data_IF_840068227512
#
_entry.id   IF_840068227512
#
_cell.length_a   1.000
_cell.length_b   1.000
_cell.length_c   1.000
_cell.angle_alpha   90.00
_cell.angle_beta   90.00
_cell.angle_gamma   90.00
#
_symmetry.space_group_name_H-M   'P 1'
#
loop_
_entity.id
_entity.type
_entity.pdbx_description
1 polymer ?
#
# COMPACT_ATOMS: atom_id res chain seq x y z
N UNK A 1 -14.53 13.64 -3.18
CA UNK A 1 -13.57 14.06 -3.64
C UNK A 1 -13.85 15.15 -4.49
N UNK A 2 -13.07 15.69 -5.72
CA UNK A 2 -13.43 16.19 -6.43
C UNK A 2 -13.18 15.88 -8.32
N UNK A 3 -13.18 14.64 -7.95
CA UNK A 3 -12.80 14.64 -9.43
C UNK A 3 -13.96 14.84 -10.63
N UNK A 4 -13.91 16.37 -10.69
CA UNK A 4 -14.37 17.05 -11.72
C UNK A 4 -14.43 16.48 -12.64
N UNK A 5 -15.38 16.12 -13.57
CA UNK A 5 -15.16 14.99 -14.80
C UNK A 5 -14.38 16.29 -15.89
N UNK A 6 -13.11 15.88 -16.55
CA UNK A 6 -11.94 16.58 -17.11
C UNK A 6 -10.95 17.02 -16.37
N UNK A 7 -10.88 17.14 -15.19
CA UNK A 7 -9.53 17.46 -13.98
C UNK A 7 -9.18 16.43 -13.65
N UNK A 8 -7.61 16.20 -13.64
CA UNK A 8 -6.51 15.53 -12.62
C UNK A 8 -7.47 15.29 -11.41
N UNK A 9 -7.61 14.05 -10.73
CA UNK A 9 -7.07 13.92 -9.56
C UNK A 9 -6.50 14.16 -8.52
N UNK A 10 -6.95 14.58 -7.27
CA UNK A 10 -6.33 15.79 -6.51
C UNK A 10 -5.59 14.36 -5.56
N UNK A 11 -5.93 13.43 -5.48
CA UNK A 11 -5.66 12.13 -4.59
C UNK A 11 -6.17 10.85 -5.53
N UNK A 12 -5.19 9.55 -5.06
CA UNK A 12 -5.68 8.22 -5.59
C UNK A 12 -5.65 6.86 -4.59
N UNK A 13 -5.85 6.24 -5.17
CA UNK A 13 -5.83 5.07 -4.30
C UNK A 13 -4.90 3.92 -5.22
N UNK A 14 -3.95 2.75 -4.38
CA UNK A 14 -3.74 1.85 -5.23
C UNK A 14 -3.84 0.86 -4.59
N UNK A 15 -3.83 -0.54 -4.27
CA UNK A 15 -4.32 -1.70 -4.16
C UNK A 15 -3.14 -2.91 -4.33
N UNK A 16 -2.69 -3.65 -3.34
CA UNK A 16 -1.98 -4.96 -3.77
C UNK A 16 -2.21 -6.03 -2.65
N UNK A 17 -2.61 -7.21 -2.92
CA UNK A 17 -3.90 -8.05 -2.63
C UNK A 17 -3.37 -9.29 -3.13
N UNK A 18 -3.92 -10.43 -2.43
CA UNK A 18 -3.89 -11.98 -2.99
C UNK A 18 -2.28 -12.30 -3.74
N UNK A 19 -2.03 -12.55 -4.53
CA UNK A 19 -1.19 -13.56 -4.81
C UNK A 19 0.26 -13.32 -6.10
N UNK A 20 0.75 -11.73 -6.35
CA UNK A 20 0.00 -10.71 -5.42
C UNK A 20 -0.69 -9.69 -7.13
N UNK A 21 -2.01 -9.20 -6.97
CA UNK A 21 -2.36 -8.69 -7.87
C UNK A 21 -2.03 -7.09 -7.04
N UNK A 22 -1.89 -6.21 -8.45
CA UNK A 22 -1.43 -4.42 -8.06
C UNK A 22 -2.48 -3.33 -8.94
N UNK A 23 -3.60 -3.41 -8.44
CA UNK A 23 -3.91 -1.71 -8.70
C UNK A 23 -3.53 -0.72 -8.76
N UNK A 24 -2.98 -0.16 -9.66
CA UNK A 24 -2.30 1.23 -9.41
C UNK A 24 -3.09 2.01 -9.27
N UNK A 25 -2.41 3.55 -9.01
CA UNK A 25 -3.24 5.02 -8.99
C UNK A 25 -3.69 5.46 -10.50
N UNK A 26 -3.18 5.22 -11.08
CA UNK A 26 -4.28 5.29 -12.59
C UNK A 26 -4.65 4.51 -13.62
N UNK A 27 -4.63 3.18 -12.60
CA UNK A 27 -5.58 2.16 -13.19
C UNK A 27 -6.61 1.21 -11.81
N UNK A 28 -6.71 2.30 -10.90
CA UNK A 28 -7.68 1.69 -9.27
C UNK A 28 -9.42 1.37 -10.07
N UNK A 29 -9.93 1.08 -9.22
CA UNK A 29 -11.52 0.46 -10.16
C UNK A 29 -12.04 -0.26 -8.62
N UNK A 30 -13.01 0.61 -7.67
CA UNK A 30 -13.19 -0.22 -7.03
C UNK A 30 -14.17 -1.45 -6.95
N UNK A 31 -14.58 -1.00 -7.94
CA UNK A 31 -15.78 -2.89 -8.30
C UNK A 31 -14.75 -4.06 -9.12
N UNK A 32 -13.54 -3.50 -9.44
CA UNK A 32 -12.38 -4.86 -9.28
C UNK A 32 -11.78 -5.28 -8.39
N UNK A 33 -12.02 -4.89 -7.17
CA UNK A 33 -11.45 -5.12 -6.05
C UNK A 33 -11.86 -6.08 -5.09
N UNK A 34 -11.20 -6.78 -4.64
CA UNK A 34 -11.70 -7.81 -3.01
C UNK A 34 -12.73 -6.62 -1.96
N UNK A 35 -13.86 -7.17 -1.95
CA UNK A 35 -14.67 -6.42 -0.98
C UNK A 35 -14.44 -6.21 -0.34
N UNK A 36 -13.22 -6.68 0.61
CA UNK A 36 -12.76 -6.03 1.74
C UNK A 36 -11.65 -4.96 2.20
N UNK A 37 -11.27 -4.82 0.45
CA UNK A 37 -10.37 -3.05 0.25
C UNK A 37 -11.32 -2.02 -0.34
N UNK A 38 -12.79 -1.99 -0.92
CA UNK A 38 -13.30 -1.09 -0.67
C UNK A 38 -14.54 -0.33 0.11
N UNK A 39 -13.63 0.67 0.30
CA UNK A 39 -14.08 1.76 1.29
C UNK A 39 -14.59 2.93 1.21
N UNK A 40 -15.97 3.12 1.35
CA UNK A 40 -17.32 3.93 0.59
C UNK A 40 -16.89 5.10 0.56
N UNK A 41 -15.87 5.84 1.01
CA UNK A 41 -15.30 7.13 1.31
C UNK A 41 -14.39 7.55 0.24
N UNK A 42 -13.68 6.52 -0.58
CA UNK A 42 -12.15 7.32 -1.19
C UNK A 42 -12.75 6.79 -2.45
N UNK A 43 -13.11 8.14 -3.28
CA UNK A 43 -12.90 7.75 -4.40
C UNK A 43 -11.81 7.72 -5.49
N UNK A 44 -11.72 6.71 -6.08
CA UNK A 44 -11.00 6.58 -6.99
C UNK A 44 -11.33 7.02 -8.58
N UNK A 45 -9.60 7.41 -9.07
CA UNK A 45 -9.47 7.46 -10.52
C UNK A 45 -9.73 6.57 -11.12
N UNK A 46 -11.05 6.29 -11.43
CA UNK A 46 -11.29 5.26 -13.03
C UNK A 46 -11.01 5.87 -14.06
N UNK A 47 -10.18 5.44 -14.42
CA UNK A 47 -9.12 5.19 -16.02
C UNK A 47 -9.60 4.11 -16.02
N UNK A 48 -9.63 4.10 -17.99
CA UNK A 48 -10.52 2.90 -18.87
C UNK A 48 -9.38 1.92 -18.90
N UNK A 49 -7.71 1.61 -18.09
CA UNK A 49 -7.21 0.58 -18.77
C UNK A 49 -7.02 -0.31 -17.75
N UNK A 50 -7.14 -2.04 -18.12
CA UNK A 50 -6.77 -2.96 -17.40
C UNK A 50 -5.33 -2.58 -16.02
N UNK A 51 -5.75 -3.29 -15.30
CA UNK A 51 -4.52 -3.51 -14.46
C UNK A 51 -3.45 -3.94 -15.24
N UNK A 52 -2.01 -3.29 -14.90
CA UNK A 52 -0.76 -4.10 -15.57
C UNK A 52 -0.21 -4.29 -14.54
N UNK A 53 -0.43 -5.84 -14.41
CA UNK A 53 0.20 -6.67 -13.12
C UNK A 53 1.55 -6.77 -13.22
N UNK A 54 2.41 -5.98 -11.93
CA UNK A 54 3.22 -5.62 -11.80
C UNK A 54 3.74 -6.97 -10.74
N UNK A 55 3.30 -8.07 -11.17
CA UNK A 55 3.46 -9.52 -10.51
C UNK A 55 4.91 -10.05 -10.27
N UNK A 56 5.73 -9.42 -9.43
CA UNK A 56 6.89 -9.83 -8.96
C UNK A 56 6.26 -11.36 -8.00
N UNK A 57 6.33 -12.31 -9.02
CA UNK A 57 5.95 -13.44 -8.32
C UNK A 57 7.51 -14.26 -7.58
N UNK A 58 8.43 -13.28 -7.66
CA UNK A 58 9.43 -13.54 -6.37
C UNK A 58 9.31 -12.97 -5.30
N UNK A 59 10.19 -13.48 -3.86
CA UNK A 59 10.16 -12.83 -2.61
C UNK A 59 11.45 -12.12 -3.18
N UNK A 60 11.40 -10.84 -1.81
CA UNK A 60 11.90 -10.02 -1.84
C UNK A 60 10.89 -9.31 -1.23
N UNK A 61 11.81 -7.56 -0.69
CA UNK A 61 11.62 -6.29 -0.71
C UNK A 61 11.41 -5.39 -2.02
N UNK A 62 10.54 -4.84 -2.32
CA UNK A 62 9.80 -3.89 -3.37
C UNK A 62 9.05 -2.61 -2.90
N UNK A 63 9.65 -1.69 -3.80
CA UNK A 63 9.13 -0.07 -3.68
C UNK A 63 7.49 -0.03 -3.95
N UNK A 64 6.61 -0.02 -3.35
CA UNK A 64 5.41 -0.62 -3.52
C UNK A 64 4.86 1.16 -3.93
N UNK A 65 5.42 2.21 -3.50
CA UNK A 65 5.17 3.93 -3.24
C UNK A 65 6.66 4.23 -2.60
N UNK A 66 7.50 5.40 -4.04
CA UNK A 66 8.95 5.75 -3.23
C UNK A 66 8.86 7.48 -4.02
N UNK A 67 9.23 8.46 -3.12
CA UNK A 67 9.28 9.85 -3.65
C UNK A 67 10.61 10.15 -2.05
N UNK A 68 10.78 11.26 -2.68
CA UNK A 68 11.91 11.98 -1.70
C UNK A 68 11.08 12.28 -0.29
N UNK A 69 10.25 12.31 -0.06
CA UNK A 69 9.36 12.02 0.94
C UNK A 69 9.16 10.89 1.65
N UNK A 70 8.34 10.32 0.51
CA UNK A 70 7.15 8.85 0.84
C UNK A 70 7.76 7.58 0.64
N UNK A 71 8.66 6.51 1.75
CA UNK A 71 8.80 5.54 0.87
C UNK A 71 8.27 4.48 2.26
N UNK A 72 7.11 3.71 1.13
CA UNK A 72 6.57 2.55 1.25
C UNK A 72 6.76 1.10 0.40
N UNK A 73 7.17 0.10 1.24
CA UNK A 73 7.84 -0.88 0.69
C UNK A 73 6.64 -2.40 1.33
N UNK A 74 7.05 -3.33 0.10
CA UNK A 74 6.51 -4.74 0.33
C UNK A 74 7.06 -5.48 0.49
N UNK A 75 7.21 -6.59 1.74
CA UNK A 75 8.00 -7.75 1.83
C UNK A 75 7.18 -9.06 1.18
N UNK A 76 7.26 -9.80 -0.30
CA UNK A 76 6.54 -10.17 -0.66
C UNK A 76 7.41 -11.82 -0.29
N UNK A 77 6.43 -12.91 0.53
CA UNK A 77 6.95 -14.16 0.51
C UNK A 77 6.11 -15.28 -0.02
N UNK A 78 6.53 -16.22 -0.04
CA UNK A 78 5.53 -17.71 -0.30
C UNK A 78 4.76 -17.97 0.82
N UNK A 79 3.86 -17.40 0.92
CA UNK A 79 2.75 -18.07 2.06
C UNK A 79 2.23 -18.53 1.88
N UNK A 80 1.94 -19.89 0.95
CA UNK A 80 1.50 -21.46 1.11
C UNK A 80 0.15 -21.10 1.26
N UNK A 81 -1.09 -19.77 1.16
CA UNK A 81 -2.41 -19.00 0.56
C UNK A 81 -2.66 -19.65 -0.67
N UNK A 82 -2.03 -19.88 -1.23
CA UNK A 82 -2.28 -20.23 -3.50
C UNK A 82 -2.15 -20.70 -3.62
N UNK A 83 -2.34 -21.17 -4.74
CA UNK A 83 -2.09 -22.67 -5.36
C UNK A 83 -2.03 -22.35 -7.31
N UNK A 84 -0.48 -22.06 -7.96
CA UNK A 84 0.60 -22.44 -7.24
C UNK A 84 1.19 -21.99 -6.51
N UNK A 85 1.79 -22.19 -5.50
CA UNK A 85 2.43 -20.69 -4.27
C UNK A 85 2.81 -19.74 -5.19
N UNK A 86 2.43 -18.61 -5.04
CA UNK A 86 2.60 -17.26 -5.78
C UNK A 86 3.10 -16.56 -4.53
N UNK A 87 3.82 -15.27 -4.73
CA UNK A 87 4.28 -14.55 -3.68
C UNK A 87 3.61 -13.74 -3.17
N UNK A 88 3.11 -13.07 -2.14
CA UNK A 88 2.02 -12.35 -1.72
C UNK A 88 2.25 -11.46 -0.07
N UNK A 89 2.26 -10.62 0.01
CA UNK A 89 2.43 -9.55 0.78
C UNK A 89 2.26 -9.80 2.45
N UNK A 90 3.67 -10.52 2.55
CA UNK A 90 3.55 -10.81 3.78
C UNK A 90 4.25 -9.34 4.97
N UNK A 91 4.41 -8.45 4.70
CA UNK A 91 4.66 -7.09 5.40
C UNK A 91 4.65 -5.97 4.69
N UNK A 92 4.07 -4.74 4.93
CA UNK A 92 4.15 -3.41 4.38
C UNK A 92 4.85 -2.16 5.30
N UNK A 93 6.23 -1.63 5.37
CA UNK A 93 6.59 -0.94 5.87
C UNK A 93 6.74 0.48 5.35
N UNK A 94 6.36 1.49 5.92
CA UNK A 94 6.12 3.00 6.03
C UNK A 94 7.35 4.00 6.63
N UNK A 95 7.65 4.90 6.17
CA UNK A 95 8.97 5.52 6.49
C UNK A 95 9.26 6.72 5.40
N UNK A 96 10.27 7.83 5.87
CA UNK A 96 11.18 8.65 5.35
C UNK A 96 10.64 9.65 5.59
N UNK A 97 11.02 11.12 5.01
CA UNK A 97 11.05 12.21 6.11
C UNK A 97 9.74 12.82 6.60
N UNK A 98 8.63 11.98 5.73
CA UNK A 98 7.57 12.75 6.36
C UNK A 98 7.33 11.86 7.50
N UNK A 99 7.58 10.99 8.24
CA UNK A 99 7.56 10.55 9.05
C UNK A 99 8.70 10.58 10.26
N UNK A 100 9.47 11.71 10.05
CA UNK A 100 10.63 12.05 11.01
C UNK A 100 11.53 10.97 10.58
N UNK A 101 11.77 10.29 9.66
CA UNK A 101 12.48 9.01 9.52
C UNK A 101 12.07 8.04 10.93
N UNK A 102 10.88 7.69 11.10
CA UNK A 102 10.31 6.71 12.12
C UNK A 102 9.98 5.93 10.69
N UNK A 103 9.51 4.32 11.09
CA UNK A 103 9.05 3.38 10.68
C UNK A 103 7.51 2.96 11.23
N UNK A 104 6.74 2.67 10.47
CA UNK A 104 5.76 1.67 10.37
C UNK A 104 5.86 0.34 10.30
N UNK A 105 5.42 -0.69 10.66
CA UNK A 105 5.83 -2.14 10.00
C UNK A 105 4.52 -2.64 10.32
N UNK A 106 3.55 -2.76 9.23
CA UNK A 106 2.58 -4.03 9.35
C UNK A 106 2.67 -5.16 8.62
N UNK A 107 2.66 -6.32 9.35
CA UNK A 107 2.63 -7.89 8.91
C UNK A 107 1.56 -8.89 9.24
N UNK A 108 1.72 -9.94 9.13
CA UNK A 108 0.42 -10.62 9.23
C UNK A 108 0.30 -10.92 10.77
N UNK A 109 -1.04 -12.12 10.84
CA UNK A 109 -1.24 -11.98 12.62
C UNK A 109 -1.33 -10.79 13.51
N UNK A 110 -2.07 -9.87 13.22
CA UNK A 110 -1.57 -8.57 14.10
C UNK A 110 -0.34 -7.95 14.23
N UNK A 111 0.83 -8.65 13.76
CA UNK A 111 1.66 -7.98 13.72
C UNK A 111 2.03 -6.07 13.65
N UNK A 112 1.88 -5.27 14.69
CA UNK A 112 2.25 -3.94 14.09
C UNK A 112 3.15 -3.66 14.59
N UNK A 113 4.83 -2.91 14.17
CA UNK A 113 5.24 -1.99 14.95
C UNK A 113 5.32 -0.39 14.45
N UNK A 114 5.93 0.30 15.51
CA UNK A 114 5.97 1.76 15.42
C UNK A 114 7.73 1.73 15.81
N UNK A 115 9.01 2.48 15.06
CA UNK A 115 10.33 2.28 15.00
C UNK A 115 10.83 1.74 16.18
N UNK A 116 10.39 -0.17 15.63
CA UNK A 116 10.73 -1.56 15.96
C UNK A 116 10.24 -1.51 17.44
N UNK A 117 9.06 -0.98 17.95
CA UNK A 117 8.63 -1.54 19.36
C UNK A 117 7.00 -1.87 18.79
N UNK A 118 6.76 -2.96 19.45
CA UNK A 118 5.17 -3.72 19.02
C UNK A 118 4.14 -2.88 19.43
N UNK A 119 3.05 -2.61 18.83
CA UNK A 119 1.57 -2.27 19.29
C UNK A 119 0.71 -3.53 19.63
N UNK A 120 0.13 -3.28 20.95
CA UNK A 120 -0.41 -4.08 21.01
C UNK A 120 -2.08 -4.50 20.16
N UNK A 121 -2.51 -5.87 20.04
CA UNK A 121 -3.73 -5.67 19.40
C UNK A 121 -4.61 -4.72 19.87
N UNK A 122 -5.35 -4.33 19.18
CA UNK A 122 -6.59 -3.33 19.31
C UNK A 122 -6.33 -1.62 19.97
N UNK A 123 -4.65 -1.70 20.44
CA UNK A 123 -4.36 -0.22 20.62
C UNK A 123 -4.69 0.89 19.52
N UNK A 124 -4.57 1.58 19.55
CA UNK A 124 -4.28 3.21 19.05
C UNK A 124 -3.42 3.62 19.48
N UNK A 125 -2.50 4.50 18.56
CA UNK A 125 -1.46 5.19 18.32
C UNK A 125 -1.51 6.26 17.96
N UNK A 126 -1.43 7.87 18.51
CA UNK A 126 -1.57 9.13 18.08
C UNK A 126 -0.48 9.84 18.12
N UNK A 127 0.49 9.83 17.43
CA UNK A 127 2.19 10.72 17.19
C UNK A 127 2.40 12.01 16.75
N UNK A 128 2.49 13.00 17.52
CA UNK A 128 2.93 14.15 16.98
C UNK A 128 4.48 13.92 16.24
N UNK A 129 4.45 14.42 15.12
CA UNK A 129 5.77 14.27 13.69
C UNK A 129 5.38 15.96 13.29
N UNK A 130 6.88 15.97 12.99
CA UNK A 130 7.14 17.72 12.48
C UNK A 130 5.80 17.93 11.36
N UNK A 131 5.57 16.80 10.54
CA UNK A 131 4.72 17.29 9.35
C UNK A 131 3.11 17.10 9.73
N UNK A 132 3.23 16.84 10.85
CA UNK A 132 0.98 16.49 11.41
C UNK A 132 0.88 15.24 12.12
N UNK A 133 0.20 14.62 12.79
CA UNK A 133 -0.21 13.89 13.88
C UNK A 133 -0.24 12.38 12.44
N UNK A 134 0.37 11.31 13.20
CA UNK A 134 0.47 9.54 12.40
C UNK A 134 -1.16 9.83 13.52
N UNK A 135 -1.97 8.77 13.28
CA UNK A 135 -2.98 8.37 13.97
C UNK A 135 -3.25 6.94 13.39
N UNK A 136 -2.69 5.53 14.63
CA UNK A 136 -2.60 4.20 13.80
C UNK A 136 -3.65 3.70 14.85
N UNK A 137 -4.69 2.53 14.55
CA UNK A 137 -5.47 2.21 14.77
C UNK A 137 -5.48 0.26 14.59
N UNK A 138 -5.81 -0.35 15.23
CA UNK A 138 -6.16 -2.17 14.85
C UNK A 138 -7.54 -2.20 15.52
N UNK A 139 -8.16 -2.39 15.03
CA UNK A 139 -9.69 -3.30 15.19
C UNK A 139 -9.91 -4.34 14.18
N UNK A 140 -11.20 -4.65 14.86
CA UNK A 140 -11.99 -6.11 14.17
C UNK A 140 -12.11 -5.30 13.16
N UNK A 141 -12.13 -6.10 11.78
CA UNK A 141 -12.63 -6.02 10.16
C UNK A 141 -13.41 -6.81 9.66
N UNK A 142 -13.65 -6.67 7.97
CA UNK A 142 -15.48 -7.73 7.89
C UNK A 142 -14.38 -9.02 8.10
N UNK A 143 -15.76 -9.48 7.85
CA UNK A 143 -15.72 -11.51 7.51
C UNK A 143 -15.44 -11.46 6.15
N UNK A 144 -14.18 -12.37 6.34
CA UNK A 144 -13.41 -12.60 4.74
C UNK A 144 -13.48 -14.43 5.12
N UNK A 145 -14.54 -15.26 4.40
CA UNK A 145 -14.25 -16.36 4.47
C UNK A 145 -14.33 -16.78 5.39
N UNK A 146 -15.49 -16.35 6.25
CA UNK A 146 -16.17 -16.93 7.34
C UNK A 146 -15.31 -16.26 8.85
N UNK A 147 -14.12 -16.24 8.87
CA UNK A 147 -13.12 -15.44 9.62
C UNK A 147 -13.32 -13.59 9.83
N UNK A 148 -13.60 -13.11 11.16
CA UNK A 148 -13.06 -11.83 11.73
C UNK A 148 -11.76 -11.69 10.97
N UNK A 149 -11.53 -10.59 10.03
CA UNK A 149 -10.00 -10.01 9.97
C UNK A 149 -9.61 -9.26 11.05
N UNK A 150 -8.30 -8.99 11.34
CA UNK A 150 -8.26 -7.65 11.85
C UNK A 150 -7.43 -6.69 11.00
N UNK A 151 -7.96 -5.46 11.06
CA UNK A 151 -7.59 -4.35 10.27
C UNK A 151 -6.60 -3.41 11.21
N UNK A 152 -5.72 -3.06 10.19
CA UNK A 152 -4.84 -1.73 10.75
C UNK A 152 -5.26 -0.58 10.15
N UNK A 153 -5.31 1.09 10.44
CA UNK A 153 -5.88 1.55 9.65
C UNK A 153 -4.15 2.76 10.36
N UNK A 154 -3.97 3.30 9.22
CA UNK A 154 -2.95 4.74 9.10
C UNK A 154 -3.51 5.58 8.59
N UNK A 155 -3.58 7.21 9.67
CA UNK A 155 -3.79 8.25 8.46
C UNK A 155 -2.50 9.11 9.29
N UNK A 156 -1.26 9.10 8.09
CA UNK A 156 0.05 10.01 8.09
C UNK A 156 -0.21 11.10 7.76
N UNK A 157 0.40 12.27 8.10
CA UNK A 157 1.14 13.39 7.69
C UNK A 157 1.07 13.75 5.94
N UNK A 158 0.72 14.83 5.46
CA UNK A 158 0.29 14.67 3.72
C UNK A 158 -0.23 14.26 3.27
N UNK A 159 -1.86 13.78 3.71
CA UNK A 159 -2.96 13.58 3.46
C UNK A 159 -2.77 11.85 2.97
N UNK A 160 -1.67 11.10 3.80
CA UNK A 160 -1.76 9.85 3.49
C UNK A 160 -2.12 8.49 3.87
N UNK A 161 -2.96 7.92 3.36
CA UNK A 161 -3.54 7.24 4.15
C UNK A 161 -3.33 5.35 4.01
N UNK A 162 -3.02 4.78 5.16
CA UNK A 162 -2.96 3.34 4.76
C UNK A 162 -3.99 2.40 5.04
N UNK A 163 -4.52 1.63 4.60
CA UNK A 163 -6.07 0.38 4.62
C UNK A 163 -4.95 -1.10 4.78
N UNK A 164 -4.93 -1.65 5.86
CA UNK A 164 -4.29 -3.12 5.92
C UNK A 164 -5.53 -4.30 6.77
N UNK A 165 -5.76 -5.30 5.59
CA UNK A 165 -6.60 -6.64 6.07
C UNK A 165 -5.54 -7.36 6.23
N UNK A 166 -5.10 -8.15 7.61
CA UNK A 166 -4.15 -8.77 8.21
C UNK A 166 -5.52 -10.45 7.94
N UNK A 167 -3.85 -11.08 7.28
CA UNK A 167 -4.89 -12.49 7.13
C UNK A 167 -3.50 -13.37 8.33
N UNK A 168 -3.95 -14.52 8.38
CA UNK A 168 -3.29 -16.22 9.12
C UNK A 168 -1.55 -15.90 8.42
N UNK A 169 -1.33 -15.91 6.94
CA UNK A 169 0.09 -15.92 5.98
C UNK A 169 0.36 -14.24 5.08
N UNK A 170 -0.50 -14.05 4.41
CA UNK A 170 -0.58 -12.76 4.24
C UNK A 170 -1.26 -11.24 4.38
N UNK A 171 -1.18 -10.18 4.37
CA UNK A 171 -2.17 -8.95 3.90
C UNK A 171 -2.13 -8.07 2.36
N UNK A 172 -3.01 -8.11 2.81
CA UNK A 172 -3.84 -7.20 1.43
C UNK A 172 -3.52 -5.87 2.10
N UNK A 173 -3.41 -4.78 1.32
CA UNK A 173 -3.25 -3.12 1.22
C UNK A 173 -3.74 -2.33 0.45
N UNK A 174 -4.45 -0.89 1.26
CA UNK A 174 -4.94 0.45 0.02
C UNK A 174 -4.09 1.08 0.50
N UNK A 175 -3.23 1.87 -0.20
CA UNK A 175 -2.32 3.06 -0.16
C UNK A 175 -2.99 4.28 -0.71
N UNK A 176 -3.40 5.51 -0.23
CA UNK A 176 -4.03 6.57 -0.43
C UNK A 176 -3.14 7.93 -0.62
N UNK A 177 -3.17 8.80 -1.14
CA UNK A 177 -2.20 9.24 -1.54
C UNK A 177 -2.68 10.86 -2.48
N UNK A 178 -2.26 11.70 -1.95
CA UNK A 178 -2.34 12.84 -2.72
C UNK A 178 -0.63 13.06 -4.10
N UNK A 179 -1.85 13.33 -5.17
CA UNK A 179 -1.10 13.18 -6.75
C UNK A 179 0.12 14.02 -6.75
N UNK A 180 0.49 15.13 -5.75
CA UNK A 180 1.68 16.01 -5.46
C UNK A 180 2.61 15.67 -4.91
N UNK A 181 2.60 14.63 -4.39
CA UNK A 181 3.68 13.73 -3.50
C UNK A 181 5.17 13.32 -4.44
N UNK A 182 4.55 13.16 -5.83
CA UNK A 182 5.25 12.80 -7.14
C UNK A 182 6.13 11.43 -7.13
N UNK A 183 5.31 10.52 -6.58
CA UNK A 183 5.63 8.96 -6.41
C UNK A 183 5.75 8.26 -7.58
N UNK A 184 6.54 6.89 -7.50
CA UNK A 184 6.91 6.09 -8.40
C UNK A 184 7.12 4.59 -7.91
N UNK A 185 6.82 3.79 -8.43
CA UNK A 185 6.75 1.91 -7.79
C UNK A 185 5.62 1.18 -8.22
N UNK A 186 5.30 0.51 -7.55
CA UNK A 186 4.60 -0.86 -8.25
C UNK A 186 3.36 -0.63 -8.52
N UNK A 187 3.00 0.46 -7.28
CA UNK A 187 1.53 1.18 -7.24
C UNK A 187 1.44 2.41 -8.85
N UNK A 188 2.80 2.80 -9.36
CA UNK A 188 2.54 3.36 -10.23
C UNK A 188 3.04 4.75 -9.71
N UNK A 189 3.25 5.61 -10.99
CA UNK A 189 3.45 7.00 -11.13
C UNK A 189 2.47 8.59 -10.78
N UNK A 190 1.37 7.90 -10.75
CA UNK A 190 -0.02 8.39 -10.21
C UNK A 190 -0.18 9.90 -11.50
N UNK A 191 0.52 10.12 -12.59
CA UNK A 191 0.07 11.18 -13.70
C UNK A 191 -0.87 10.76 -14.42
N UNK A 192 -1.61 9.94 -14.39
CA UNK A 192 -3.25 9.86 -14.86
C UNK A 192 -3.29 9.22 -15.88
N UNK A 193 -1.74 8.67 -16.18
CA UNK A 193 -1.33 7.64 -17.56
C UNK A 193 -1.22 6.14 -17.00
N UNK A 194 -2.21 5.55 -16.49
CA UNK A 194 -2.09 4.02 -16.36
C UNK A 194 -0.75 2.96 -17.66
N UNK A 195 -1.00 3.62 -18.70
CA UNK A 195 -0.06 2.67 -19.89
C UNK A 195 1.34 2.53 -19.40
N UNK A 196 1.64 3.99 -18.54
CA UNK A 196 3.43 3.99 -18.21
C UNK A 196 3.71 3.30 -16.73
N UNK A 197 2.43 2.61 -16.13
CA UNK A 197 2.75 1.54 -14.60
C UNK A 197 2.76 0.42 -14.82
N UNK A 198 3.40 0.09 -16.31
CA UNK A 198 4.15 -1.57 -16.30
C UNK A 198 5.48 -1.31 -15.42
N UNK A 199 5.44 -2.73 -15.12
CA UNK A 199 7.38 -3.15 -14.40
C UNK A 199 8.02 -2.95 -15.20
N UNK A 200 8.22 -2.73 -16.58
CA UNK A 200 8.88 -2.50 -17.40
C UNK A 200 9.19 -0.63 -17.36
N UNK A 201 7.74 -0.29 -17.66
CA UNK A 201 8.36 1.15 -17.66
C UNK A 201 8.79 1.73 -16.41
N UNK A 202 8.21 1.52 -14.86
CA UNK A 202 8.86 2.04 -13.78
C UNK A 202 9.96 1.34 -13.83
N UNK A 203 10.64 0.32 -13.93
CA UNK A 203 12.02 -0.35 -14.04
C UNK A 203 12.94 1.11 -14.56
N UNK A 204 12.58 1.13 -16.32
CA UNK A 204 13.04 1.97 -16.75
C UNK A 204 13.27 3.84 -15.65
N UNK A 205 12.40 3.49 -15.18
CA UNK A 205 12.34 5.37 -13.96
C UNK A 205 13.27 5.23 -12.94
N UNK A 206 12.95 3.69 -12.65
CA UNK A 206 13.73 4.00 -11.23
C UNK A 206 14.95 3.07 -10.80
N UNK A 207 15.21 2.53 -11.73
CA UNK A 207 16.50 1.58 -12.19
C UNK A 207 15.95 0.32 -11.28
N UNK A 208 14.66 -0.42 -11.27
CA UNK A 208 13.98 -1.33 -10.46
C UNK A 208 13.41 -1.18 -9.43
N UNK A 209 12.56 -2.33 -9.46
CA UNK A 209 11.59 -1.74 -8.18
C UNK A 209 11.92 -2.83 -7.12
N UNK A 210 13.19 -3.94 -6.83
CA UNK A 210 13.21 -4.65 -5.71
C UNK A 210 14.36 -3.43 -4.95
N UNK A 211 14.22 -3.35 -3.96
CA UNK A 211 14.71 -2.81 -2.44
C UNK A 211 16.15 -3.64 -2.49
N UNK A 212 17.07 -2.52 -2.37
CA UNK A 212 18.40 -2.68 -2.35
C UNK A 212 18.36 -2.93 -0.73
N UNK A 213 19.14 -4.25 0.41
CA UNK A 213 18.98 -4.44 1.28
C UNK A 213 19.46 -3.37 2.06
N UNK A 214 20.49 -2.07 1.86
CA UNK A 214 20.93 -1.26 2.68
C UNK A 214 19.89 0.15 2.29
N UNK A 215 18.82 -0.51 1.88
CA UNK A 215 17.57 1.28 1.64
C UNK A 215 15.86 0.37 2.43
N UNK A 216 16.13 -0.95 2.98
CA UNK A 216 14.81 -1.99 3.51
C UNK A 216 14.44 -1.19 4.16
N UNK A 217 13.04 -1.22 4.87
CA UNK A 217 12.15 -0.74 5.29
C UNK A 217 12.29 -1.58 6.96
N UNK A 218 12.64 -2.60 6.90
CA UNK A 218 12.26 -4.02 7.90
C UNK A 218 13.80 -4.00 8.58
#
# INVERSE_FOLDING_TARGET
>A
INCKRGNQCTSGSCAVYSDPHVASFDSFREHELPGHLVLADVDACANQVRPIDVNSYNEGDFWLVRSSLLQVQGRFVLSKAFVPDHAAVGAVAAGGPFLDGKRLVVGTQSAVTWDGRALKPGNSLDLNLTRGVAHIRSHEGPVVDGKTSNVVTATLPLGVALYFVQFPKYIDTRITLPMDLKVDGECGNFNGVAADDTEEAVGRRMGGLQVAPKDSLF
#
